data_IF_330207756428
#
_entry.id   IF_330207756428
#
_cell.length_a   1.000
_cell.length_b   1.000
_cell.length_c   1.000
_cell.angle_alpha   90.00
_cell.angle_beta   90.00
_cell.angle_gamma   90.00
#
_symmetry.space_group_name_H-M   'P 1'
#
loop_
_entity.id
_entity.type
_entity.pdbx_description
1 polymer ?
#
# COMPACT_ATOMS: atom_id res chain seq x y z
N UNK A 1 -13.98 23.23 13.39
CA UNK A 1 -13.53 21.85 12.91
C UNK A 1 -14.27 21.28 11.94
N UNK A 2 -14.01 21.39 10.14
CA UNK A 2 -15.60 20.78 9.76
C UNK A 2 -15.91 19.16 9.24
N UNK A 3 -14.74 18.44 9.94
CA UNK A 3 -14.86 16.97 9.69
C UNK A 3 -13.59 16.34 10.81
N UNK A 4 -13.60 15.13 11.49
CA UNK A 4 -12.83 14.24 12.13
C UNK A 4 -11.47 14.38 11.07
N UNK A 5 -10.32 14.70 11.72
CA UNK A 5 -9.11 14.29 10.75
C UNK A 5 -8.78 12.81 10.77
N UNK A 6 -9.25 12.11 11.86
CA UNK A 6 -8.79 10.40 11.55
C UNK A 6 -9.89 9.55 10.57
N UNK A 7 -11.05 10.21 10.63
CA UNK A 7 -12.52 10.11 9.87
C UNK A 7 -11.73 9.89 8.21
N UNK A 8 -11.59 11.44 8.04
CA UNK A 8 -10.77 12.14 6.88
C UNK A 8 -9.75 10.76 6.03
N UNK A 9 -8.86 10.43 6.82
CA UNK A 9 -7.80 9.59 6.97
C UNK A 9 -8.46 8.17 6.31
N UNK A 10 -9.16 7.72 7.15
CA UNK A 10 -9.56 6.58 7.08
C UNK A 10 -10.61 6.16 6.27
N UNK A 11 -11.25 7.50 5.95
CA UNK A 11 -12.03 7.22 4.20
C UNK A 11 -11.35 6.92 2.73
N UNK A 12 -9.78 7.43 3.21
CA UNK A 12 -9.07 7.29 2.28
C UNK A 12 -8.45 5.67 2.13
N UNK A 13 -7.94 5.44 3.78
CA UNK A 13 -7.12 4.32 3.58
C UNK A 13 -7.83 2.97 3.46
N UNK A 14 -9.03 3.23 4.69
CA UNK A 14 -10.25 1.91 4.79
C UNK A 14 -10.50 1.55 3.90
N UNK A 15 -10.52 2.20 2.27
CA UNK A 15 -11.07 1.58 1.53
C UNK A 15 -10.54 0.00 0.85
N UNK A 16 -11.47 -0.83 0.37
CA UNK A 16 -10.50 -2.34 -0.19
C UNK A 16 -9.64 -2.36 -0.78
N UNK A 17 -8.49 -2.81 -0.43
CA UNK A 17 -7.20 -2.83 -1.53
C UNK A 17 -6.64 -1.86 -1.26
N UNK A 18 -6.96 -0.25 -1.40
CA UNK A 18 -6.15 0.82 -0.98
C UNK A 18 -4.44 0.51 -0.04
N UNK A 19 -5.14 0.16 0.82
CA UNK A 19 -3.90 -0.18 1.93
C UNK A 19 -2.66 -1.04 1.39
N UNK A 20 -3.35 -2.09 0.39
CA UNK A 20 -2.43 -3.09 0.17
C UNK A 20 -1.84 -2.30 -0.97
N UNK A 21 -2.22 -1.83 -2.14
CA UNK A 21 -1.28 -1.01 -3.06
C UNK A 21 -0.69 -0.12 -2.57
N UNK A 22 -0.58 1.16 -1.56
CA UNK A 22 0.30 1.82 -0.91
C UNK A 22 1.38 0.90 -0.41
N UNK A 23 1.07 -0.38 0.63
CA UNK A 23 2.38 -0.77 1.32
C UNK A 23 2.83 -1.46 -0.06
N UNK A 24 2.74 -1.97 -0.70
CA UNK A 24 3.10 -2.39 -2.07
C UNK A 24 3.97 -1.54 -2.94
N UNK A 25 3.89 -0.23 -2.89
CA UNK A 25 4.21 0.26 -3.63
C UNK A 25 5.57 1.22 -2.59
N UNK A 26 4.97 0.91 -1.52
CA UNK A 26 6.16 1.93 -0.02
C UNK A 26 6.94 0.71 -0.39
N UNK A 27 6.92 -0.82 0.17
CA UNK A 27 8.36 -1.42 0.36
C UNK A 27 8.32 -2.84 -0.67
N UNK A 28 7.76 -2.88 -1.27
CA UNK A 28 8.24 -3.55 -2.64
C UNK A 28 8.81 -2.48 -3.69
N UNK A 29 8.76 -1.39 -4.03
CA UNK A 29 8.70 -0.50 -5.30
C UNK A 29 8.24 -0.93 -6.35
N UNK A 30 7.20 -1.30 -6.43
CA UNK A 30 5.53 -1.52 -7.50
C UNK A 30 5.15 -0.44 -7.77
N UNK A 31 5.22 -0.67 -9.10
CA UNK A 31 5.21 0.97 -10.12
C UNK A 31 3.39 0.21 -11.05
N UNK A 32 3.91 -1.20 -11.49
CA UNK A 32 3.14 -1.87 -12.54
C UNK A 32 2.19 -2.11 -12.39
N UNK A 33 0.75 -1.88 -12.94
CA UNK A 33 -0.23 -2.49 -12.96
C UNK A 33 -0.47 -4.31 -12.79
N UNK A 34 0.17 -4.82 -13.39
CA UNK A 34 0.59 -6.50 -12.98
C UNK A 34 1.11 -6.89 -11.88
N UNK A 35 2.11 -6.00 -11.57
CA UNK A 35 2.75 -6.71 -10.50
C UNK A 35 2.31 -6.73 -9.10
N UNK A 36 0.94 -5.46 -9.33
CA UNK A 36 -0.37 -5.17 -8.13
C UNK A 36 -1.24 -6.33 -7.97
N UNK A 37 -1.37 -6.78 -9.45
CA UNK A 37 -2.51 -7.78 -10.15
C UNK A 37 -2.03 -9.05 -9.62
N UNK A 38 -0.54 -9.40 -9.63
CA UNK A 38 -0.13 -10.29 -9.09
C UNK A 38 0.02 -10.72 -8.00
N UNK A 39 0.45 -10.02 -7.31
CA UNK A 39 0.56 -9.62 -5.45
C UNK A 39 -0.23 -9.13 -4.57
N UNK A 40 -1.12 -9.03 -4.75
CA UNK A 40 -2.44 -8.74 -4.10
C UNK A 40 -3.84 -9.57 -4.17
N UNK A 41 -3.86 -10.64 -3.18
CA UNK A 41 -4.64 -11.79 -3.61
C UNK A 41 -5.91 -11.11 -3.82
N UNK A 42 -7.12 -11.81 -4.36
CA UNK A 42 -8.23 -11.51 -4.25
C UNK A 42 -8.45 -10.22 -4.84
N UNK A 43 -7.60 -9.16 -5.32
CA UNK A 43 -8.17 -8.11 -6.28
C UNK A 43 -8.11 -8.67 -8.35
N UNK A 44 -9.09 -7.94 -8.70
CA UNK A 44 -9.56 -8.03 -9.86
C UNK A 44 -9.34 -6.95 -10.52
N UNK A 45 -8.71 -7.31 -11.87
CA UNK A 45 -8.26 -5.61 -12.60
C UNK A 45 -9.42 -4.43 -12.45
N UNK A 46 -10.43 -4.92 -12.74
CA UNK A 46 -11.25 -4.03 -12.94
C UNK A 46 -11.52 -3.14 -11.24
N UNK A 47 -11.30 -3.58 -10.54
CA UNK A 47 -11.38 -3.25 -9.24
C UNK A 47 -9.80 -2.37 -8.80
N UNK A 48 -8.70 -2.94 -9.55
CA UNK A 48 -7.54 -2.33 -9.09
C UNK A 48 -7.39 -1.23 -10.48
N UNK A 49 -7.99 -1.59 -11.25
CA UNK A 49 -8.00 0.03 -11.90
C UNK A 49 -9.03 1.29 -11.60
N UNK A 50 -10.22 1.20 -10.71
CA UNK A 50 -10.97 2.14 -10.24
C UNK A 50 -10.16 2.25 -8.68
N UNK A 51 -9.39 1.71 -8.00
CA UNK A 51 -8.58 1.96 -6.70
C UNK A 51 -7.66 2.84 -7.18
N UNK A 52 -6.63 2.65 -8.29
CA UNK A 52 -5.53 3.46 -8.74
C UNK A 52 -5.85 4.28 -9.33
N UNK A 53 -7.28 4.91 -9.94
CA UNK A 53 -7.99 6.09 -10.20
C UNK A 53 -8.27 7.08 -9.36
N UNK A 54 -9.09 6.13 -8.27
CA UNK A 54 -9.30 6.82 -7.02
C UNK A 54 -7.84 7.19 -6.49
N UNK A 55 -7.01 6.91 -5.97
CA UNK A 55 -5.32 6.98 -5.54
C UNK A 55 -5.18 8.70 -6.19
N UNK A 56 -5.12 7.85 -7.37
CA UNK A 56 -5.10 9.30 -8.65
C UNK A 56 -5.28 10.43 -8.07
N UNK A 57 -6.58 10.52 -8.34
CA UNK A 57 -7.78 11.78 -7.76
C UNK A 57 -7.58 12.36 -6.58
N UNK A 58 -7.17 11.48 -5.56
CA UNK A 58 -6.60 11.79 -3.83
C UNK A 58 -5.42 12.37 -3.83
N UNK A 59 -4.74 12.39 -5.09
CA UNK A 59 -3.44 12.90 -4.81
C UNK A 59 -1.84 11.80 -4.44
N UNK A 60 -2.70 10.54 -4.03
CA UNK A 60 -1.72 9.34 -3.24
C UNK A 60 -0.46 9.03 -4.16
N UNK A 61 -1.13 9.08 -5.41
CA UNK A 61 -0.69 8.18 -6.92
C UNK A 61 -0.52 9.10 -7.59
N UNK A 62 0.63 9.10 -8.46
CA UNK A 62 1.01 9.30 -10.21
C UNK A 62 1.03 8.70 -10.87
N UNK A 63 0.09 8.89 -12.06
CA UNK A 63 -0.14 7.91 -13.59
C UNK A 63 1.16 8.52 -14.61
N UNK A 64 1.87 8.14 -14.54
CA UNK A 64 3.30 8.14 -15.81
C UNK A 64 3.12 7.28 -17.08
N UNK A 65 2.94 7.86 -18.02
CA UNK A 65 2.84 7.19 -18.91
C UNK A 65 4.20 7.53 -19.92
N UNK A 66 5.27 6.45 -20.07
CA UNK A 66 6.35 6.22 -20.86
C UNK A 66 6.88 5.90 -22.51
N UNK A 67 6.99 7.15 -23.27
CA UNK A 67 6.65 6.66 -24.65
C UNK A 67 7.60 5.68 -24.88
N UNK A 68 7.80 4.38 -24.31
CA UNK A 68 8.60 3.61 -24.87
C UNK A 68 8.05 2.60 -25.88
N UNK A 69 8.52 1.65 -26.58
CA UNK A 69 7.87 0.46 -27.51
C UNK A 69 8.84 -0.21 -26.60
N UNK A 70 7.95 -1.71 -25.65
CA UNK A 70 6.71 -1.36 -25.76
C UNK A 70 6.05 -0.47 -24.70
N UNK A 71 5.32 0.34 -24.85
CA UNK A 71 4.26 1.54 -24.36
C UNK A 71 3.95 0.86 -22.96
N UNK A 72 4.72 1.99 -21.44
CA UNK A 72 4.77 1.79 -20.21
C UNK A 72 3.78 2.55 -19.46
N UNK A 73 3.60 1.56 -18.51
CA UNK A 73 2.43 2.89 -17.84
C UNK A 73 3.22 2.44 -16.09
N UNK A 74 3.54 3.32 -15.49
CA UNK A 74 3.65 3.28 -14.06
C UNK A 74 2.62 4.26 -13.01
N UNK A 75 2.32 3.70 -11.90
CA UNK A 75 1.97 4.34 -10.86
C UNK A 75 2.92 4.23 -9.75
N UNK A 76 3.14 5.56 -9.51
CA UNK A 76 4.03 5.93 -8.52
C UNK A 76 3.52 6.82 -7.48
N UNK A 77 4.36 6.46 -6.52
CA UNK A 77 3.56 7.35 -4.92
C UNK A 77 3.88 8.72 -5.22
N UNK A 78 3.09 9.61 -4.70
CA UNK A 78 3.28 10.92 -4.36
C UNK A 78 4.16 11.33 -3.06
N UNK A 79 4.67 12.68 -2.72
CA UNK A 79 4.65 12.98 -1.15
C UNK A 79 3.73 12.55 -0.17
N UNK A 80 2.25 12.74 -0.51
CA UNK A 80 1.07 13.18 0.00
C UNK A 80 1.08 11.32 0.06
N UNK A 81 1.38 10.68 -0.94
CA UNK A 81 1.08 8.94 -0.62
C UNK A 81 2.24 8.74 0.74
N UNK A 82 3.41 8.89 0.32
CA UNK A 82 4.69 8.51 1.16
C UNK A 82 4.49 8.89 2.79
N UNK A 83 3.71 10.54 2.63
CA UNK A 83 3.48 10.44 4.16
C UNK A 83 2.59 9.79 4.68
N UNK A 84 1.93 8.52 4.47
CA UNK A 84 0.68 7.47 5.01
C UNK A 84 2.30 6.84 5.47
N UNK A 85 3.28 6.45 5.11
CA UNK A 85 4.22 5.35 5.23
C UNK A 85 4.61 4.90 7.04
N UNK A 86 4.23 6.06 7.70
CA UNK A 86 4.44 5.86 9.49
C UNK A 86 3.44 5.56 9.72
N UNK A 87 2.30 6.09 9.21
CA UNK A 87 0.96 5.62 9.69
C UNK A 87 0.86 3.74 9.38
N UNK A 88 1.35 3.61 8.06
CA UNK A 88 1.36 1.84 7.70
C UNK A 88 1.91 0.77 9.14
N UNK A 89 3.51 1.65 8.91
CA UNK A 89 4.14 1.18 10.03
C UNK A 89 3.70 1.11 11.17
N UNK A 90 2.97 2.16 12.09
CA UNK A 90 2.05 1.94 13.07
C UNK A 90 0.87 1.44 13.03
N UNK A 91 0.30 0.90 12.01
CA UNK A 91 -0.85 -0.26 11.89
C UNK A 91 -0.50 -1.79 12.43
N UNK A 92 0.82 -1.63 11.45
CA UNK A 92 1.34 -3.39 11.31
C UNK A 92 2.04 -3.31 12.85
N UNK A 93 2.80 -2.66 13.24
CA UNK A 93 3.09 -2.58 14.75
C UNK A 93 2.41 -3.31 15.41
N UNK A 94 1.09 -2.23 15.90
CA UNK A 94 -0.03 -2.70 16.80
C UNK A 94 -0.58 -3.77 16.26
N UNK A 95 -1.25 -4.40 15.28
CA UNK A 95 -1.64 -5.61 15.20
C UNK A 95 -0.55 -6.83 15.59
N UNK A 96 0.45 -6.72 15.03
CA UNK A 96 1.76 -7.62 15.56
C UNK A 96 2.19 -7.66 16.93
N UNK A 97 1.56 -6.41 17.22
CA UNK A 97 1.75 -6.88 19.18
C UNK A 97 0.49 -7.29 19.98
N UNK A 98 -0.69 -6.78 19.53
CA UNK A 98 -2.03 -6.59 20.26
C UNK A 98 -2.67 -7.85 19.87
N UNK A 99 -2.48 -8.06 18.18
CA UNK A 99 -3.38 -9.06 17.21
C UNK A 99 -2.40 -10.34 16.68
N UNK A 100 -1.34 -10.82 17.71
CA UNK A 100 -0.27 -11.41 17.05
C UNK A 100 -0.97 -12.86 16.22
N UNK A 101 -1.60 -13.65 17.13
CA UNK A 101 -2.65 -14.49 16.74
C UNK A 101 -3.44 -14.41 15.72
N UNK A 102 -3.77 -13.07 14.94
CA UNK A 102 -4.40 -13.38 13.53
C UNK A 102 -3.63 -13.03 12.86
N UNK A 103 -2.40 -12.60 13.31
CA UNK A 103 -1.33 -12.24 12.10
C UNK A 103 -0.14 -13.30 11.78
N UNK A 104 -0.19 -13.82 12.82
CA UNK A 104 1.14 -15.23 12.76
C UNK A 104 0.53 -16.22 12.98
N UNK A 105 1.20 -17.14 12.19
CA UNK A 105 1.23 -18.78 12.54
C UNK A 105 0.66 -19.56 13.64
N UNK A 106 2.09 -18.82 14.08
CA UNK A 106 2.70 -19.36 15.66
C UNK A 106 2.16 -18.35 17.17
N UNK A 107 1.94 -17.86 16.58
CA UNK A 107 0.73 -16.18 17.39
C UNK A 107 1.94 -15.40 18.36
N UNK A 108 3.08 -15.60 17.85
CA UNK A 108 4.06 -14.83 18.81
C UNK A 108 4.08 -13.83 18.24
N UNK A 109 4.10 -12.61 19.07
CA UNK A 109 4.60 -10.99 18.42
C UNK A 109 5.77 -10.69 17.88
N UNK A 110 5.72 -9.34 17.39
CA UNK A 110 7.01 -9.20 16.33
C UNK A 110 6.87 -7.99 16.13
N UNK A 111 8.10 -7.62 15.88
CA UNK A 111 8.59 -6.05 15.82
C UNK A 111 8.52 -5.30 14.44
N UNK A 112 8.50 -4.28 13.89
CA UNK A 112 8.43 -4.16 12.73
C UNK A 112 9.57 -4.15 11.95
N UNK A 113 10.60 -4.24 12.87
CA UNK A 113 11.95 -4.68 12.27
C UNK A 113 12.45 -6.04 11.48
N UNK A 114 11.73 -6.86 12.74
CA UNK A 114 11.71 -7.90 12.57
C UNK A 114 10.96 -9.10 11.25
N UNK A 115 9.71 -7.71 10.54
CA UNK A 115 9.36 -8.37 9.80
C UNK A 115 9.49 -7.34 8.54
N UNK A 116 9.33 -6.17 8.51
CA UNK A 116 9.04 -5.73 7.00
C UNK A 116 10.98 -4.97 7.09
N UNK A 117 12.12 -5.38 7.59
CA UNK A 117 14.04 -4.91 7.35
C UNK A 117 13.99 -6.40 6.70
N UNK A 118 13.23 -7.23 6.47
CA UNK A 118 13.24 -8.36 5.60
C UNK A 118 12.40 -7.70 4.51
N UNK A 119 11.62 -7.52 3.94
CA UNK A 119 11.28 -6.80 2.88
C UNK A 119 11.79 -6.19 2.06
N UNK A 120 12.57 -4.96 2.42
CA UNK A 120 13.73 -4.30 2.03
C UNK A 120 14.82 -4.77 1.47
N UNK A 121 15.49 -5.70 2.02
CA UNK A 121 16.16 -6.69 1.79
C UNK A 121 16.08 -7.46 0.15
N UNK A 122 14.76 -7.83 0.36
CA UNK A 122 14.14 -8.57 -0.80
C UNK A 122 13.76 -7.93 -2.22
N UNK A 123 13.94 -6.76 -1.87
CA UNK A 123 13.25 -5.87 -3.13
C UNK A 123 14.72 -5.29 -3.65
N UNK A 124 15.69 -5.80 -3.59
CA UNK A 124 17.20 -5.59 -4.22
C UNK A 124 17.93 -6.63 -5.04
#
# INVERSE_FOLDING_TARGET
>A
MKCCPIDNTFKIVGKKFTIHILRNMIFLNQTRFSQFLESIEGINPKTLSVRLHEMEKSKLVKRKVYPDTPLRIEYTITEKGEALKPIIEQMAAFSMKYCSCDVFRDGKPRTVEQVFGKLEKTAK
#
